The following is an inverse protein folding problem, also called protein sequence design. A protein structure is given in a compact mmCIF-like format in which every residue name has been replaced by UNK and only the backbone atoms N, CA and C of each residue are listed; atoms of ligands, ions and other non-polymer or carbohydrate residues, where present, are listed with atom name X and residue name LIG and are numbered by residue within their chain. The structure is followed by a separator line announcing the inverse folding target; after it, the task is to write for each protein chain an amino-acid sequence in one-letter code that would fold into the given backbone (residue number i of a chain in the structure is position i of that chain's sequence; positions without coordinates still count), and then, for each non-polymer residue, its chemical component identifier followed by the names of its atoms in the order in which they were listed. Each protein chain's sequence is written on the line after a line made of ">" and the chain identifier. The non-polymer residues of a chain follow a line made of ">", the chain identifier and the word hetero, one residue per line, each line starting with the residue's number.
data_IF_483772944725
#
_entry.id   IF_483772944725
#
_cell.length_a   1.000
_cell.length_b   1.000
_cell.length_c   1.000
_cell.angle_alpha   90.00
_cell.angle_beta   90.00
_cell.angle_gamma   90.00
#
_symmetry.space_group_name_H-M   'P 1'
#
loop_
_entity.id
_entity.type
_entity.pdbx_description
1 polymer ?
#
# COMPACT_ATOMS: atom_id res chain seq x y z
N UNK A 1 -3.46 65.89 1.75
CA UNK A 1 -2.15 65.06 2.25
C UNK A 1 -0.62 65.52 2.27
N UNK A 2 -0.50 66.23 2.97
CA UNK A 2 1.39 66.95 3.04
C UNK A 2 2.60 65.82 3.16
N UNK A 3 3.76 66.67 2.77
CA UNK A 3 4.30 65.46 2.76
C UNK A 3 5.43 64.68 3.76
N UNK A 4 5.07 64.85 4.71
CA UNK A 4 5.40 64.25 6.37
C UNK A 4 3.88 63.29 6.51
N UNK A 5 3.09 63.27 6.25
CA UNK A 5 2.08 62.35 6.01
C UNK A 5 2.57 61.75 5.10
N UNK A 6 3.03 61.79 4.17
CA UNK A 6 3.34 60.69 2.83
C UNK A 6 4.67 59.75 3.28
N UNK A 7 5.16 60.49 3.99
CA UNK A 7 6.55 59.78 4.10
C UNK A 7 6.30 59.02 5.44
N UNK A 8 5.37 59.18 6.70
CA UNK A 8 5.01 58.17 7.83
C UNK A 8 3.82 57.66 6.74
N UNK A 9 3.51 57.36 5.76
CA UNK A 9 3.09 55.82 5.33
C UNK A 9 3.64 55.23 4.63
N UNK A 10 4.61 55.94 4.08
CA UNK A 10 6.34 54.98 2.96
C UNK A 10 6.60 54.43 3.97
N UNK A 11 7.36 54.95 5.57
CA UNK A 11 7.76 54.56 6.61
C UNK A 11 6.76 52.98 7.18
N UNK A 12 5.69 52.97 7.06
CA UNK A 12 4.84 52.29 7.92
C UNK A 12 4.41 51.26 6.55
N UNK A 13 4.53 51.13 5.46
CA UNK A 13 4.83 50.60 4.23
C UNK A 13 5.65 49.69 4.08
N UNK A 14 6.84 49.90 4.25
CA UNK A 14 8.30 49.45 4.31
C UNK A 14 8.46 48.55 5.47
N UNK A 15 7.96 49.36 6.81
CA UNK A 15 7.91 48.35 7.91
C UNK A 15 6.95 47.19 7.44
N UNK A 16 6.20 47.35 6.80
CA UNK A 16 5.08 45.76 6.69
C UNK A 16 5.95 44.82 5.53
N UNK A 17 6.43 45.38 4.29
CA UNK A 17 7.15 44.69 3.65
C UNK A 17 8.29 44.13 4.45
N UNK A 18 9.29 44.64 4.81
CA UNK A 18 10.08 43.61 5.54
C UNK A 18 9.58 42.75 6.76
N UNK A 19 8.13 42.73 7.36
CA UNK A 19 8.11 41.83 8.13
C UNK A 19 7.05 40.48 7.46
N UNK A 20 6.40 41.41 5.87
CA UNK A 20 6.31 40.12 5.05
C UNK A 20 7.54 39.29 4.47
N UNK A 21 8.35 39.91 4.60
CA UNK A 21 9.36 38.97 3.92
C UNK A 21 10.03 37.90 4.83
N UNK A 22 10.33 38.54 5.86
CA UNK A 22 10.60 38.11 6.82
C UNK A 22 10.02 37.05 7.57
N UNK A 23 8.71 36.77 7.32
CA UNK A 23 7.38 36.45 7.26
C UNK A 23 7.38 34.66 6.28
N UNK A 24 7.46 35.28 5.31
CA UNK A 24 8.21 34.26 4.06
C UNK A 24 9.11 33.34 4.36
N UNK A 25 10.67 34.01 4.93
CA UNK A 25 11.67 33.09 4.96
C UNK A 25 10.86 32.21 5.94
N UNK A 26 10.93 32.64 7.22
CA UNK A 26 10.62 31.81 8.31
C UNK A 26 9.53 30.42 7.75
N UNK A 27 8.39 30.71 6.94
CA UNK A 27 7.92 29.89 6.35
C UNK A 27 8.56 28.67 5.18
N UNK A 28 9.41 29.49 4.55
CA UNK A 28 10.39 28.69 3.73
C UNK A 28 11.06 28.25 4.57
N UNK A 29 11.73 28.11 5.44
CA UNK A 29 12.66 27.31 5.87
C UNK A 29 12.24 26.05 6.47
N UNK A 30 10.95 26.67 7.20
CA UNK A 30 10.62 25.46 8.25
C UNK A 30 10.17 24.13 7.02
N UNK A 31 9.09 24.76 5.56
CA UNK A 31 9.28 23.69 4.55
C UNK A 31 10.21 23.23 4.23
N UNK A 32 11.36 23.80 4.30
CA UNK A 32 12.43 22.79 3.29
C UNK A 32 13.15 22.22 4.77
N UNK A 33 13.13 22.46 6.10
CA UNK A 33 12.98 21.89 6.81
C UNK A 33 12.43 20.25 6.94
N UNK A 34 11.37 20.34 6.58
CA UNK A 34 9.97 19.05 6.54
C UNK A 34 10.66 18.18 5.76
N UNK A 35 10.91 18.61 4.47
CA UNK A 35 11.39 18.72 3.22
C UNK A 35 12.86 17.50 3.13
N UNK A 36 13.62 18.27 4.11
CA UNK A 36 14.97 17.32 4.41
C UNK A 36 14.64 15.91 5.06
N UNK A 37 13.61 16.19 6.22
CA UNK A 37 13.62 15.47 7.02
C UNK A 37 12.56 13.92 6.00
N UNK A 38 11.30 14.17 5.32
CA UNK A 38 10.89 13.11 4.48
C UNK A 38 11.91 12.23 3.15
N UNK A 39 13.31 13.50 2.86
CA UNK A 39 13.69 12.64 1.84
C UNK A 39 14.84 11.98 3.15
N UNK A 40 14.92 11.94 3.99
CA UNK A 40 15.81 11.07 4.83
C UNK A 40 14.83 9.81 5.57
N UNK A 41 13.93 10.11 5.53
CA UNK A 41 12.94 9.25 5.73
C UNK A 41 12.85 8.00 4.48
N UNK A 42 12.28 8.60 3.54
CA UNK A 42 12.50 8.07 1.88
C UNK A 42 13.78 6.85 1.86
N UNK A 43 15.08 7.63 1.85
CA UNK A 43 16.35 6.54 1.79
C UNK A 43 16.67 5.93 2.94
N UNK A 44 15.70 6.17 4.20
CA UNK A 44 16.10 5.09 4.83
C UNK A 44 15.11 3.65 4.51
N UNK A 45 14.07 4.04 3.97
CA UNK A 45 12.94 3.16 3.50
C UNK A 45 13.40 2.01 2.14
N UNK A 46 14.20 2.98 1.20
CA UNK A 46 14.24 2.47 0.23
C UNK A 46 15.96 1.34 0.58
N UNK A 47 16.44 2.00 1.39
CA UNK A 47 17.62 1.20 1.98
C UNK A 47 17.73 -0.32 2.86
N UNK A 48 16.13 -0.03 3.69
CA UNK A 48 15.75 -1.41 4.77
C UNK A 48 14.87 -2.14 3.37
N UNK A 49 13.81 -1.85 2.48
CA UNK A 49 13.69 -1.92 1.67
C UNK A 49 14.58 -2.72 0.41
N UNK A 50 16.01 -2.34 0.05
CA UNK A 50 17.12 -3.00 -0.72
C UNK A 50 17.59 -4.34 0.50
N UNK A 51 17.61 -3.99 1.38
CA UNK A 51 17.87 -5.36 2.31
C UNK A 51 17.19 -6.10 2.40
N UNK A 52 15.99 -6.02 2.78
CA UNK A 52 15.16 -7.30 3.04
C UNK A 52 14.45 -7.91 1.32
N UNK A 53 14.94 -7.64 0.15
CA UNK A 53 14.58 -7.81 -0.76
C UNK A 53 15.98 -8.58 -1.07
N UNK A 54 17.39 -8.53 -0.33
CA UNK A 54 18.27 -9.15 -0.64
C UNK A 54 17.91 -10.20 0.40
N UNK A 55 17.56 -10.31 1.54
CA UNK A 55 17.17 -10.93 2.79
C UNK A 55 16.33 -12.27 2.00
N UNK A 56 15.10 -11.78 1.76
CA UNK A 56 14.18 -12.44 1.29
C UNK A 56 14.65 -13.39 -0.12
N UNK A 57 15.82 -12.79 -1.32
CA UNK A 57 16.40 -13.29 -2.54
C UNK A 57 17.41 -14.76 -1.82
N UNK A 58 18.08 -14.07 -0.85
CA UNK A 58 19.06 -15.45 -0.10
C UNK A 58 18.40 -16.26 0.73
N UNK A 59 17.17 -16.21 1.64
CA UNK A 59 15.78 -17.02 1.79
C UNK A 59 15.48 -18.05 1.25
N UNK A 60 14.87 -17.37 -0.52
CA UNK A 60 14.50 -17.96 -1.19
C UNK A 60 15.46 -19.09 -1.90
N UNK A 61 16.55 -18.78 -2.12
CA UNK A 61 17.11 -19.14 -2.70
C UNK A 61 17.92 -20.60 -1.90
N UNK A 62 18.00 -20.53 -0.39
CA UNK A 62 18.26 -21.46 0.49
C UNK A 62 17.25 -22.20 0.51
N UNK A 63 16.04 -22.15 0.95
CA UNK A 63 14.69 -23.11 0.80
C UNK A 63 14.16 -23.41 -0.57
N UNK A 64 15.25 -23.33 -1.39
CA UNK A 64 14.25 -23.99 -3.24
C UNK A 64 13.47 -23.08 -3.51
N UNK A 65 12.69 -22.46 -3.10
CA UNK A 65 11.49 -21.98 -3.40
C UNK A 65 11.74 -20.83 -5.60
N UNK A 66 11.09 -22.04 -5.86
CA UNK A 66 11.11 -22.06 -7.68
C UNK A 66 10.26 -20.39 -7.49
N UNK A 67 10.26 -19.15 -7.79
CA UNK A 67 9.53 -18.15 -8.29
C UNK A 67 8.55 -18.97 -8.39
N UNK A 68 7.42 -18.98 -8.62
CA UNK A 68 6.34 -18.50 -9.18
C UNK A 68 5.94 -17.44 -9.61
N UNK A 69 6.04 -17.82 -11.14
CA UNK A 69 6.28 -16.80 -12.46
C UNK A 69 5.07 -15.70 -12.05
N UNK A 70 5.42 -14.34 -12.37
CA UNK A 70 3.84 -12.82 -11.40
C UNK A 70 3.46 -13.54 -12.96
N UNK A 71 2.11 -14.30 -12.99
CA UNK A 71 0.90 -14.57 -13.43
C UNK A 71 0.74 -13.09 -14.08
N UNK A 72 0.47 -12.92 -15.26
CA UNK A 72 0.18 -11.47 -15.84
C UNK A 72 -1.49 -11.74 -15.65
N UNK A 73 -2.30 -10.75 -15.14
CA UNK A 73 -3.56 -10.64 -14.54
C UNK A 73 -4.16 -11.06 -16.25
N UNK A 74 -4.89 -12.41 -16.32
CA UNK A 74 -4.94 -12.29 -17.78
C UNK A 74 -6.48 -11.97 -17.91
N UNK A 75 -6.94 -11.07 -16.93
CA UNK A 75 -8.45 -10.65 -17.29
C UNK A 75 -9.62 -11.84 -17.19
N UNK A 76 -9.29 -13.09 -17.41
CA UNK A 76 -10.30 -14.29 -17.41
C UNK A 76 -11.50 -14.01 -16.42
N UNK A 77 -12.55 -14.42 -16.54
CA UNK A 77 -13.65 -14.44 -15.71
C UNK A 77 -13.18 -15.82 -14.73
N UNK A 78 -13.59 -16.26 -13.73
CA UNK A 78 -13.75 -17.49 -12.78
C UNK A 78 -14.12 -18.45 -13.85
N UNK A 79 -13.51 -19.41 -13.08
CA UNK A 79 -13.86 -20.81 -14.12
C UNK A 79 -15.18 -21.66 -13.73
N UNK A 80 -16.00 -22.08 -14.07
CA UNK A 80 -16.99 -23.24 -13.37
C UNK A 80 -16.38 -24.11 -12.11
N UNK A 81 -15.47 -24.71 -12.27
CA UNK A 81 -14.46 -25.59 -11.37
C UNK A 81 -13.55 -24.64 -10.34
N UNK A 82 -13.53 -23.50 -10.89
CA UNK A 82 -12.92 -22.64 -9.45
C UNK A 82 -14.38 -22.24 -8.49
N UNK A 83 -15.63 -21.48 -9.37
CA UNK A 83 -16.34 -21.69 -8.90
C UNK A 83 -17.04 -22.53 -7.72
N UNK A 84 -17.29 -23.49 -8.34
CA UNK A 84 -17.96 -24.86 -7.43
C UNK A 84 -16.78 -25.49 -6.47
N UNK A 85 -15.20 -25.14 -6.36
CA UNK A 85 -14.55 -25.14 -5.45
C UNK A 85 -14.55 -24.23 -4.35
N UNK A 86 -14.75 -23.26 -4.75
CA UNK A 86 -15.07 -21.87 -4.03
C UNK A 86 -16.32 -22.48 -2.92
N UNK A 87 -17.44 -22.91 -3.79
CA UNK A 87 -18.43 -23.31 -3.25
C UNK A 87 -18.45 -24.20 -1.30
N UNK A 88 -17.35 -25.36 -2.10
CA UNK A 88 -17.11 -26.26 -1.26
C UNK A 88 -16.42 -26.14 -0.08
N UNK A 89 -15.88 -25.12 -0.55
CA UNK A 89 -14.54 -24.14 0.74
C UNK A 89 -15.21 -23.68 1.95
N UNK A 90 -15.91 -22.62 1.51
CA UNK A 90 -17.35 -21.88 2.02
C UNK A 90 -17.76 -22.80 2.85
N UNK A 91 -18.28 -23.89 2.53
CA UNK A 91 -18.68 -25.24 2.90
C UNK A 91 -18.51 -25.43 4.09
N UNK A 92 -17.20 -26.01 3.80
CA UNK A 92 -16.68 -26.60 4.65
C UNK A 92 -16.23 -25.71 5.95
N UNK A 93 -16.12 -24.80 5.79
CA UNK A 93 -15.79 -23.31 6.82
C UNK A 93 -17.25 -22.99 7.52
N UNK A 94 -18.70 -23.92 7.00
CA UNK A 94 -19.74 -22.73 7.64
C UNK A 94 -20.15 -21.68 7.37
N UNK A 95 -19.34 -21.23 6.01
CA UNK A 95 -19.99 -19.72 5.22
C UNK A 95 -20.60 -19.77 4.38
N UNK A 96 -21.32 -18.46 3.74
CA UNK A 96 -21.92 -18.53 2.81
C UNK A 96 -21.17 -18.24 1.42
N UNK A 97 -20.66 -18.63 0.64
CA UNK A 97 -19.97 -17.86 -0.58
C UNK A 97 -20.87 -16.25 -0.72
N UNK A 98 -19.86 -15.56 -1.19
CA UNK A 98 -20.14 -14.18 -1.53
C UNK A 98 -21.47 -14.34 -2.73
N UNK A 99 -22.34 -12.91 -2.84
CA UNK A 99 -22.97 -12.99 -3.82
C UNK A 99 -22.35 -12.53 -4.93
N UNK A 100 -21.62 -12.01 -4.84
CA UNK A 100 -20.46 -11.53 -6.10
C UNK A 100 -19.23 -12.40 -6.53
N UNK A 101 -19.46 -13.76 -5.93
CA UNK A 101 -18.24 -14.79 -6.47
C UNK A 101 -18.69 -15.14 -8.08
N UNK A 102 -19.18 -15.22 -8.43
CA UNK A 102 -19.36 -15.46 -10.19
C UNK A 102 -18.83 -14.16 -11.24
N UNK A 103 -19.00 -12.83 -10.46
CA UNK A 103 -18.44 -11.64 -11.03
C UNK A 103 -16.91 -11.87 -10.90
N UNK A 104 -16.39 -13.16 -9.60
CA UNK A 104 -15.18 -13.00 -9.61
C UNK A 104 -14.16 -13.06 -10.86
N UNK A 105 -11.99 -12.36 -11.16
CA UNK A 105 -11.79 -13.20 -11.89
C UNK A 105 -11.16 -14.15 -11.48
N UNK A 106 -10.57 -14.81 -12.67
CA UNK A 106 -9.60 -15.83 -12.23
C UNK A 106 -8.98 -15.97 -10.93
N UNK A 107 -7.59 -14.36 -11.64
CA UNK A 107 -7.01 -14.53 -10.27
C UNK A 107 -7.51 -14.70 -9.09
N UNK A 108 -8.37 -13.70 -8.82
CA UNK A 108 -9.48 -13.46 -8.00
C UNK A 108 -9.77 -15.09 -7.12
N UNK A 109 -10.19 -15.75 -7.86
CA UNK A 109 -10.90 -16.86 -7.74
C UNK A 109 -10.11 -17.66 -7.09
N UNK A 110 -8.12 -18.50 -7.37
CA UNK A 110 -7.21 -18.58 -7.74
C UNK A 110 -6.45 -17.98 -6.18
N UNK A 111 -6.95 -17.28 -5.66
CA UNK A 111 -5.62 -16.80 -4.62
C UNK A 111 -7.14 -16.94 -3.57
N UNK A 112 -8.36 -16.86 -3.33
CA UNK A 112 -9.00 -16.98 -2.38
C UNK A 112 -8.90 -18.40 -2.37
N UNK A 113 -8.87 -19.30 -3.07
CA UNK A 113 -8.53 -20.70 -3.13
C UNK A 113 -7.81 -21.48 -2.30
N UNK A 114 -6.54 -20.66 -2.16
CA UNK A 114 -5.16 -20.81 -1.83
C UNK A 114 -5.77 -20.28 -0.06
N UNK A 115 -5.88 -19.25 0.04
CA UNK A 115 -6.38 -18.66 1.64
C UNK A 115 -7.53 -19.60 2.06
N UNK A 116 -8.71 -20.09 1.53
CA UNK A 116 -9.47 -20.43 2.18
C UNK A 116 -8.96 -22.25 2.30
N UNK A 117 -8.15 -22.91 1.12
CA UNK A 117 -7.20 -23.70 1.95
C UNK A 117 -6.97 -24.07 2.98
N UNK A 118 -6.01 -22.87 3.80
CA UNK A 118 -4.90 -22.80 4.62
C UNK A 118 -6.08 -22.75 5.49
N UNK A 119 -7.25 -21.70 5.36
CA UNK A 119 -8.29 -21.52 6.94
C UNK A 119 -8.78 -23.00 7.16
N UNK A 120 -9.41 -23.76 6.05
CA UNK A 120 -9.80 -25.04 6.25
C UNK A 120 -8.81 -26.02 6.94
N UNK A 121 -7.40 -25.77 6.72
CA UNK A 121 -6.73 -26.95 7.67
C UNK A 121 -6.24 -26.41 8.75
N UNK A 122 -6.49 -25.39 8.85
CA UNK A 122 -5.68 -24.64 10.09
C UNK A 122 -7.07 -25.03 11.07
N UNK A 123 -8.35 -24.92 10.56
CA UNK A 123 -9.59 -25.37 11.62
C UNK A 123 -9.89 -27.21 11.54
N UNK A 124 -9.20 -27.79 11.02
CA UNK A 124 -9.01 -28.87 11.18
C UNK A 124 -10.57 -29.67 10.09
N UNK A 125 -11.51 -28.65 9.43
CA UNK A 125 -12.74 -29.19 9.17
C UNK A 125 -12.31 -29.54 7.34
N UNK A 126 -10.99 -30.31 7.02
CA UNK A 126 -10.91 -30.68 5.44
C UNK A 126 -12.07 -32.25 5.65
N UNK A 127 -12.72 -32.28 5.15
CA UNK A 127 -13.26 -33.71 4.82
C UNK A 127 -11.96 -35.12 5.13
N UNK A 128 -12.26 -35.77 6.50
CA UNK A 128 -10.94 -36.60 6.82
C UNK A 128 -11.11 -37.60 5.57
N UNK A 129 -10.46 -38.17 4.84
CA UNK A 129 -10.56 -39.33 3.95
C UNK A 129 -11.13 -40.36 4.34
N UNK A 130 -11.88 -40.78 4.92
CA UNK A 130 -12.81 -42.17 4.98
C UNK A 130 -11.86 -42.93 4.69
N UNK A 131 -11.24 -44.45 5.30
CA UNK A 131 -10.73 -45.04 4.70
C UNK A 131 -10.96 -46.04 3.94
#
# INVERSE_FOLDING_TARGET
>A
MNDEERMRVFEILDGIISWLESFRDDIVNEINQKINVIKDLYNHIDRDFIEVKREVKEAKEYFGVKEAKPKKPSGRKITQGQLDYLKKLYGFLGREPPPDIESWSFETASSMIDELKKQVTREGKWPSRKP
#
